data_IF_736716809964
#
_entry.id   IF_736716809964
#
_cell.length_a   1.000
_cell.length_b   1.000
_cell.length_c   1.000
_cell.angle_alpha   90.00
_cell.angle_beta   90.00
_cell.angle_gamma   90.00
#
_symmetry.space_group_name_H-M   'P 1'
#
loop_
_entity.id
_entity.type
_entity.pdbx_description
1 polymer ?
#
# COMPACT_ATOMS: atom_id res chain seq x y z
N UNK A 1 -15.18 14.15 32.34
CA UNK A 1 -13.89 14.35 33.08
C UNK A 1 -12.54 14.14 32.12
N UNK A 2 -12.42 13.23 31.63
CA UNK A 2 -11.47 12.89 30.71
C UNK A 2 -10.90 13.69 29.62
N UNK A 3 -12.36 14.16 29.48
CA UNK A 3 -12.02 14.81 27.53
C UNK A 3 -11.55 16.23 28.00
N UNK A 4 -12.03 17.53 28.56
CA UNK A 4 -11.24 18.50 28.83
C UNK A 4 -9.88 18.53 29.59
N UNK A 5 -9.59 17.31 30.29
CA UNK A 5 -7.61 17.32 30.52
C UNK A 5 -7.41 16.43 29.20
N UNK A 6 -7.50 15.89 28.56
CA UNK A 6 -7.31 15.08 27.24
C UNK A 6 -7.14 16.09 25.82
N UNK A 7 -8.43 16.50 25.91
CA UNK A 7 -8.70 16.97 24.11
C UNK A 7 -8.03 18.61 24.31
N UNK A 8 -8.90 19.15 25.13
CA UNK A 8 -8.55 20.62 25.66
C UNK A 8 -7.34 21.41 26.52
N UNK A 9 -6.49 20.14 27.09
CA UNK A 9 -5.42 20.19 28.08
C UNK A 9 -6.29 21.75 29.62
N UNK A 10 -7.30 21.33 29.72
CA UNK A 10 -7.70 22.16 30.84
C UNK A 10 -8.41 21.57 32.05
N UNK A 11 -8.41 21.71 33.25
CA UNK A 11 -8.18 21.40 34.32
C UNK A 11 -10.03 20.84 34.06
N UNK A 12 -10.71 19.95 35.16
CA UNK A 12 -11.90 19.28 34.97
C UNK A 12 -12.87 20.07 35.43
N UNK A 13 -12.33 21.60 35.71
CA UNK A 13 -13.00 22.38 36.82
C UNK A 13 -13.05 24.04 36.16
N UNK A 14 -11.98 24.32 35.32
CA UNK A 14 -11.85 25.38 34.22
C UNK A 14 -13.73 25.75 33.71
N UNK A 15 -13.55 27.58 34.17
CA UNK A 15 -14.65 28.00 33.58
C UNK A 15 -14.59 27.61 31.89
N UNK A 16 -16.12 27.66 31.83
CA UNK A 16 -16.31 27.28 30.34
C UNK A 16 -16.05 28.70 29.32
N UNK A 17 -15.18 28.93 28.64
CA UNK A 17 -14.54 30.31 28.13
C UNK A 17 -15.27 30.33 26.64
N UNK A 18 -15.34 31.19 25.62
CA UNK A 18 -15.25 31.50 24.47
C UNK A 18 -14.30 30.22 23.57
N UNK A 19 -12.96 30.65 23.99
CA UNK A 19 -11.90 30.08 23.57
C UNK A 19 -11.93 28.28 23.95
N UNK A 20 -12.72 28.12 25.05
CA UNK A 20 -12.84 26.70 25.44
C UNK A 20 -13.74 26.19 24.30
N UNK A 21 -14.73 26.74 23.94
CA UNK A 21 -15.12 26.37 22.33
C UNK A 21 -14.96 26.79 21.42
N UNK A 22 -14.05 27.43 21.29
CA UNK A 22 -13.48 27.34 19.90
C UNK A 22 -12.00 26.30 19.49
N UNK A 23 -11.95 26.38 21.30
CA UNK A 23 -10.81 24.45 20.74
C UNK A 23 -11.71 23.36 20.51
N UNK A 24 -12.66 23.61 20.98
CA UNK A 24 -13.15 22.28 21.00
C UNK A 24 -13.61 21.89 20.07
N UNK A 25 -14.22 23.00 19.11
CA UNK A 25 -14.63 22.89 17.75
C UNK A 25 -13.37 22.84 16.97
N UNK A 26 -12.82 23.22 17.04
CA UNK A 26 -11.39 22.26 16.05
C UNK A 26 -10.54 21.17 16.54
N UNK A 27 -10.88 20.94 17.18
CA UNK A 27 -10.79 19.65 17.72
C UNK A 27 -11.72 18.64 17.45
N UNK A 28 -12.93 18.75 17.20
CA UNK A 28 -13.84 18.36 16.53
C UNK A 28 -14.07 18.18 15.20
N UNK A 29 -13.60 19.69 14.70
CA UNK A 29 -13.33 19.60 12.96
C UNK A 29 -11.79 18.56 12.57
N UNK A 30 -11.45 19.07 13.01
CA UNK A 30 -10.10 18.55 12.99
C UNK A 30 -10.26 16.64 13.04
N UNK A 31 -10.61 16.10 14.42
CA UNK A 31 -11.26 14.32 14.39
C UNK A 31 -12.34 14.39 13.05
N UNK A 32 -13.10 15.18 12.78
CA UNK A 32 -13.87 14.67 11.34
C UNK A 32 -13.00 14.93 9.87
N UNK A 33 -11.84 16.06 9.48
CA UNK A 33 -11.48 15.75 8.80
C UNK A 33 -10.47 14.75 8.49
N UNK A 34 -10.29 13.80 9.94
CA UNK A 34 -9.22 12.97 10.02
C UNK A 34 -10.36 11.26 9.55
N UNK A 35 -11.31 11.57 10.00
CA UNK A 35 -12.78 10.90 9.96
C UNK A 35 -12.85 10.70 8.62
N UNK A 36 -12.75 12.42 8.03
CA UNK A 36 -13.49 12.11 6.71
C UNK A 36 -12.43 11.47 5.65
N UNK A 37 -10.95 11.60 6.03
CA UNK A 37 -10.33 11.25 5.56
C UNK A 37 -10.09 9.68 5.52
N UNK A 38 -10.93 8.80 6.77
CA UNK A 38 -10.93 7.63 6.66
C UNK A 38 -12.13 7.13 5.66
N UNK A 39 -13.14 7.84 5.85
CA UNK A 39 -14.53 7.66 5.33
C UNK A 39 -14.76 7.67 3.82
N UNK A 40 -13.67 8.65 2.99
CA UNK A 40 -13.67 8.79 1.37
C UNK A 40 -13.03 7.14 0.72
N UNK A 41 -12.08 6.63 1.67
CA UNK A 41 -12.09 5.63 1.14
C UNK A 41 -12.76 4.32 1.38
N UNK A 42 -13.59 4.42 2.26
CA UNK A 42 -14.41 2.89 2.87
C UNK A 42 -15.70 3.40 1.34
N UNK A 43 -16.23 5.07 1.79
CA UNK A 43 -17.36 4.93 0.54
C UNK A 43 -17.56 4.65 -0.26
N UNK A 44 -15.95 4.55 -1.41
CA UNK A 44 -15.06 4.37 -2.57
C UNK A 44 -15.09 3.33 -2.87
N UNK A 45 -15.12 1.99 -1.91
CA UNK A 45 -15.56 0.95 -1.78
C UNK A 45 -16.58 0.27 -2.25
N UNK A 46 -17.50 1.24 -1.34
CA UNK A 46 -19.11 0.78 -1.51
C UNK A 46 -19.71 1.12 -3.22
N UNK A 47 -19.37 1.97 -3.01
CA UNK A 47 -19.88 2.66 -5.00
C UNK A 47 -19.71 1.50 -5.90
N UNK A 48 -17.75 1.03 -5.96
CA UNK A 48 -18.05 0.41 -6.73
C UNK A 48 -18.03 -1.58 -6.75
N UNK A 49 -18.19 -1.90 -5.61
CA UNK A 49 -18.85 -3.17 -5.36
C UNK A 49 -20.15 -3.79 -5.41
N UNK A 50 -21.24 -3.30 -5.43
CA UNK A 50 -22.40 -3.61 -5.15
C UNK A 50 -22.63 -4.74 -4.53
N UNK A 51 -21.71 -5.63 -4.08
CA UNK A 51 -21.64 -6.94 -2.99
C UNK A 51 -20.80 -6.41 -1.78
N UNK A 52 -21.05 -5.72 -1.07
CA UNK A 52 -20.46 -5.76 0.37
C UNK A 52 -21.45 -6.61 0.79
N UNK A 53 -22.55 -7.18 0.24
CA UNK A 53 -23.26 -8.24 0.57
C UNK A 53 -22.61 -9.45 0.97
N UNK A 54 -21.37 -9.96 1.11
CA UNK A 54 -20.90 -11.11 1.66
C UNK A 54 -20.54 -10.84 2.69
N UNK A 55 -20.47 -10.38 3.68
CA UNK A 55 -20.14 -10.19 5.23
C UNK A 55 -21.24 -11.37 5.82
N UNK A 56 -21.08 -12.86 5.82
CA UNK A 56 -22.26 -13.51 6.76
C UNK A 56 -21.24 -14.10 7.98
N UNK A 57 -21.38 -13.39 8.89
CA UNK A 57 -21.45 -13.85 10.35
C UNK A 57 -21.81 -14.77 11.03
N UNK A 58 -21.22 -15.79 12.01
CA UNK A 58 -21.48 -16.57 12.87
C UNK A 58 -22.59 -15.84 14.08
N UNK A 59 -22.44 -14.67 14.25
CA UNK A 59 -23.03 -13.84 14.79
C UNK A 59 -24.45 -13.33 14.17
N UNK A 60 -25.50 -13.44 14.82
CA UNK A 60 -27.09 -12.66 14.23
C UNK A 60 -26.82 -11.22 13.95
N UNK A 61 -26.19 -10.71 14.88
CA UNK A 61 -25.76 -8.77 15.27
C UNK A 61 -25.45 -8.16 13.72
N UNK A 62 -24.47 -9.29 12.90
CA UNK A 62 -23.87 -8.59 12.66
C UNK A 62 -24.03 -8.83 10.58
N UNK A 63 -25.07 -8.62 10.58
CA UNK A 63 -26.03 -8.91 9.30
C UNK A 63 -26.77 -7.64 9.44
N UNK A 64 -26.37 -6.57 9.79
CA UNK A 64 -26.77 -5.20 9.77
C UNK A 64 -26.27 -4.04 10.12
N UNK A 65 -24.49 -4.23 10.06
CA UNK A 65 -23.96 -3.64 9.97
C UNK A 65 -23.34 -3.37 8.34
N UNK A 66 -23.12 -1.85 8.07
CA UNK A 66 -21.97 -1.88 6.92
C UNK A 66 -20.28 -2.08 6.68
N UNK A 67 -20.44 -2.49 5.50
CA UNK A 67 -18.78 -3.20 5.57
C UNK A 67 -17.76 -1.61 6.16
N UNK A 68 -18.28 -0.27 5.76
CA UNK A 68 -18.05 0.74 6.52
C UNK A 68 -17.77 0.79 8.35
N UNK A 69 -18.61 0.24 8.94
CA UNK A 69 -18.66 -0.08 10.73
C UNK A 69 -18.10 -1.18 10.89
N UNK A 70 -18.20 -2.60 9.60
CA UNK A 70 -17.51 -3.53 10.15
C UNK A 70 -15.98 -3.41 10.25
N UNK A 71 -15.65 -2.77 8.67
CA UNK A 71 -14.03 -2.39 9.18
C UNK A 71 -13.24 -1.41 10.29
N UNK A 72 -14.25 -0.89 10.49
CA UNK A 72 -13.76 0.56 12.01
C UNK A 72 -13.91 -0.11 13.20
N UNK A 73 -15.07 -0.93 13.27
CA UNK A 73 -15.41 -2.19 14.12
C UNK A 73 -14.14 -3.10 14.36
N UNK A 74 -13.64 -3.44 13.28
CA UNK A 74 -12.17 -4.63 13.51
C UNK A 74 -11.44 -3.94 13.76
N UNK A 75 -11.31 -2.66 12.89
CA UNK A 75 -9.97 -1.82 13.36
C UNK A 75 -9.63 -1.52 15.10
N UNK A 76 -11.13 -0.92 15.50
CA UNK A 76 -10.77 -0.76 16.85
C UNK A 76 -10.53 -2.65 17.67
N UNK A 77 -11.04 -3.21 17.42
CA UNK A 77 -11.07 -4.57 18.28
C UNK A 77 -9.47 -4.92 18.33
N UNK A 78 -9.52 -5.29 19.83
CA UNK A 78 -8.11 -6.11 20.69
C UNK A 78 -7.66 -7.12 19.94
N UNK A 79 -6.46 -7.64 19.44
CA UNK A 79 -6.20 -9.07 19.05
C UNK A 79 -6.92 -10.23 19.73
N UNK A 80 -7.02 -10.23 21.41
CA UNK A 80 -7.75 -11.47 21.92
C UNK A 80 -9.68 -11.58 21.13
N UNK A 81 -9.93 -9.80 21.21
CA UNK A 81 -11.31 -9.89 20.11
C UNK A 81 -11.52 -10.20 19.38
N UNK A 82 -10.37 -10.32 18.11
CA UNK A 82 -10.63 -10.69 16.76
C UNK A 82 -10.12 -12.17 16.72
N UNK A 83 -9.57 -12.74 17.74
CA UNK A 83 -9.24 -14.29 17.70
C UNK A 83 -10.33 -15.13 17.84
N UNK A 84 -11.71 -14.32 18.29
CA UNK A 84 -13.16 -14.89 18.08
C UNK A 84 -13.87 -14.52 16.61
N UNK A 85 -13.44 -14.00 15.84
CA UNK A 85 -13.98 -13.82 14.80
C UNK A 85 -13.45 -14.05 13.48
N UNK A 86 -14.08 -14.43 12.42
CA UNK A 86 -13.59 -14.53 10.90
C UNK A 86 -14.08 -13.28 10.51
N UNK A 87 -12.66 -12.51 9.95
CA UNK A 87 -12.76 -11.10 10.14
C UNK A 87 -13.01 -10.64 8.16
N UNK A 88 -13.04 -11.91 7.49
CA UNK A 88 -13.43 -11.93 6.15
C UNK A 88 -14.09 -13.21 6.10
N UNK A 89 -15.05 -13.30 4.95
CA UNK A 89 -15.64 -14.18 4.35
C UNK A 89 -14.63 -14.87 3.52
N UNK A 90 -14.80 -16.50 3.31
CA UNK A 90 -13.40 -17.05 2.81
C UNK A 90 -13.90 -16.88 1.13
N UNK A 91 -15.50 -16.01 0.77
CA UNK A 91 -15.67 -16.15 -0.82
C UNK A 91 -14.77 -14.10 -0.84
N UNK A 92 -14.75 -13.60 -0.29
CA UNK A 92 -14.38 -12.59 -0.14
C UNK A 92 -12.54 -12.53 -0.28
N UNK A 93 -12.49 -12.81 0.49
CA UNK A 93 -10.28 -13.82 0.63
C UNK A 93 -9.94 -14.52 -1.00
N UNK A 94 -11.01 -15.13 -1.26
CA UNK A 94 -10.95 -16.32 -2.69
C UNK A 94 -10.72 -15.27 -3.65
N UNK A 95 -11.74 -14.14 -3.87
CA UNK A 95 -12.41 -12.99 -5.08
C UNK A 95 -10.74 -12.22 -4.81
N UNK A 96 -10.74 -11.74 -3.34
CA UNK A 96 -9.47 -11.02 -3.59
C UNK A 96 -7.93 -11.41 -3.96
N UNK A 97 -7.91 -12.40 -3.65
CA UNK A 97 -6.60 -13.14 -3.99
C UNK A 97 -6.35 -13.48 -5.02
N UNK A 98 -7.44 -13.71 -6.39
CA UNK A 98 -8.15 -14.15 -7.52
C UNK A 98 -7.07 -12.81 -8.34
N UNK A 99 -7.15 -11.58 -8.11
CA UNK A 99 -6.73 -10.59 -8.43
C UNK A 99 -5.40 -10.84 -8.92
N UNK A 100 -4.27 -11.13 -8.28
CA UNK A 100 -3.22 -11.80 -7.79
C UNK A 100 -2.75 -13.24 -9.20
N UNK A 101 -4.08 -14.01 -9.88
CA UNK A 101 -3.64 -15.02 -10.43
C UNK A 101 -2.37 -14.57 -11.66
N UNK A 102 -2.70 -13.35 -12.38
CA UNK A 102 -1.17 -13.29 -13.16
C UNK A 102 -0.02 -12.81 -12.98
N UNK A 103 -0.07 -13.20 -11.54
CA UNK A 103 1.56 -12.51 -10.88
C UNK A 103 1.30 -11.69 -9.70
N UNK A 104 1.96 -11.30 -9.58
CA UNK A 104 2.38 -9.73 -8.11
C UNK A 104 3.56 -9.17 -8.11
N UNK A 105 3.58 -7.65 -7.76
CA UNK A 105 4.59 -7.02 -7.63
C UNK A 105 5.04 -6.36 -5.96
N UNK A 106 6.04 -6.69 -5.77
CA UNK A 106 6.15 -5.88 -4.66
C UNK A 106 7.73 -4.62 -5.11
N UNK A 107 7.25 -3.48 -4.66
CA UNK A 107 7.62 -2.52 -4.76
C UNK A 107 8.76 -1.46 -3.55
N UNK A 108 9.81 -1.87 -3.82
CA UNK A 108 10.90 -1.45 -2.88
C UNK A 108 11.84 -0.16 -3.53
N UNK A 109 11.83 0.76 -2.61
CA UNK A 109 12.95 1.30 -2.71
C UNK A 109 14.55 1.64 -2.72
N UNK A 110 15.39 1.88 -3.77
CA UNK A 110 16.94 1.28 -3.96
C UNK A 110 17.73 1.54 -2.44
N UNK A 111 17.48 2.17 -1.69
CA UNK A 111 18.06 2.17 -0.98
C UNK A 111 18.17 0.59 0.25
N UNK A 112 16.70 0.28 0.05
CA UNK A 112 16.29 -0.65 0.97
C UNK A 112 16.54 -2.14 -0.22
N UNK A 113 16.72 -2.18 -1.50
CA UNK A 113 16.95 -3.05 -2.21
C UNK A 113 18.62 -3.48 -2.00
N UNK A 114 18.88 -2.44 -1.70
CA UNK A 114 20.92 -3.36 -1.35
C UNK A 114 20.57 -4.52 0.03
N UNK A 115 19.47 -4.43 1.36
CA UNK A 115 19.33 -4.85 2.41
C UNK A 115 18.42 -6.08 1.77
N UNK A 116 17.28 -5.99 1.02
CA UNK A 116 16.28 -6.89 0.99
C UNK A 116 16.29 -7.91 -0.64
N UNK A 117 17.37 -7.42 -1.01
CA UNK A 117 17.35 -8.23 -2.65
C UNK A 117 18.86 -8.27 -2.76
N UNK A 118 19.69 -7.23 -3.06
CA UNK A 118 21.34 -7.40 -3.42
C UNK A 118 22.03 -8.58 -2.42
N UNK A 119 22.38 -8.22 -1.45
CA UNK A 119 23.02 -9.45 -0.17
C UNK A 119 22.08 -10.25 0.23
N UNK A 120 20.98 -10.62 -0.63
CA UNK A 120 20.33 -12.18 0.17
C UNK A 120 20.37 -12.78 -1.39
N UNK A 121 19.87 -14.04 -0.58
CA UNK A 121 19.33 -15.22 -1.96
C UNK A 121 17.99 -15.53 -1.93
N UNK A 122 17.05 -14.70 -1.04
CA UNK A 122 15.86 -14.27 -1.30
C UNK A 122 15.34 -13.12 -1.09
N UNK A 123 13.92 -13.09 -1.95
CA UNK A 123 13.37 -11.71 -1.40
C UNK A 123 11.68 -12.18 -0.39
N UNK A 124 12.28 -10.93 0.96
CA UNK A 124 11.45 -11.26 1.58
C UNK A 124 11.57 -11.32 2.80
N UNK A 125 10.78 -11.40 3.62
CA UNK A 125 10.96 -10.98 5.23
C UNK A 125 11.02 -12.69 6.00
N UNK A 126 11.76 -13.61 6.64
CA UNK A 126 11.48 -14.64 7.22
C UNK A 126 10.98 -14.51 8.26
N UNK A 127 9.94 -16.15 8.65
CA UNK A 127 9.13 -15.51 10.43
C UNK A 127 10.00 -15.14 11.27
N UNK A 128 9.84 -14.54 12.04
CA UNK A 128 10.66 -14.23 13.68
C UNK A 128 9.72 -14.06 14.83
N UNK A 129 9.94 -15.50 15.25
CA UNK A 129 9.25 -16.06 16.48
C UNK A 129 7.83 -15.91 16.81
N UNK A 130 6.64 -15.29 16.88
CA UNK A 130 5.08 -15.19 16.49
C UNK A 130 5.21 -13.82 15.52
N UNK A 131 6.10 -13.85 15.27
CA UNK A 131 5.46 -12.73 13.65
C UNK A 131 5.79 -13.30 12.31
N UNK A 132 4.87 -13.30 11.67
CA UNK A 132 5.04 -13.64 10.30
C UNK A 132 5.43 -12.68 8.94
N UNK A 133 6.44 -13.71 8.53
CA UNK A 133 6.76 -13.47 7.22
C UNK A 133 6.57 -12.87 5.90
N UNK A 134 6.98 -12.74 5.01
CA UNK A 134 6.57 -13.15 3.53
C UNK A 134 7.06 -11.62 2.74
N UNK A 135 6.23 -11.16 1.51
CA UNK A 135 6.66 -10.18 0.82
C UNK A 135 5.17 -9.61 0.76
N UNK A 136 5.01 -8.20 1.20
CA UNK A 136 3.84 -7.41 0.52
C UNK A 136 3.79 -7.43 -0.62
N UNK A 137 2.81 -7.88 -1.84
CA UNK A 137 2.65 -7.57 -2.98
C UNK A 137 1.10 -7.07 -3.38
N UNK A 138 1.37 -6.10 -4.31
CA UNK A 138 0.12 -5.87 -4.80
C UNK A 138 0.13 -6.60 -6.18
N UNK A 139 -0.97 -6.75 -7.46
CA UNK A 139 -1.49 -7.51 -8.38
C UNK A 139 -0.68 -6.73 -9.29
N UNK A 140 0.18 -7.93 -10.10
CA UNK A 140 0.99 -7.50 -11.25
C UNK A 140 0.64 -6.22 -12.64
N UNK A 141 -0.83 -6.38 -12.58
CA UNK A 141 -1.57 -5.19 -13.68
C UNK A 141 -1.50 -3.82 -12.93
N UNK A 142 -1.53 -4.05 -11.47
CA UNK A 142 -1.20 -2.67 -10.99
C UNK A 142 0.08 -1.43 -11.56
N UNK A 143 1.30 -2.15 -12.37
CA UNK A 143 2.04 -1.49 -13.20
C UNK A 143 0.97 -1.01 -14.42
N UNK A 144 0.54 -1.64 -14.97
CA UNK A 144 0.12 -1.33 -16.28
C UNK A 144 -1.10 -0.23 -16.18
N UNK A 145 -1.93 -0.58 -14.83
CA UNK A 145 -2.70 0.22 -14.46
C UNK A 145 -2.33 1.94 -13.88
N UNK A 146 -0.92 1.97 -13.51
CA UNK A 146 -0.45 3.36 -12.89
C UNK A 146 0.26 4.27 -14.25
N UNK A 147 0.87 3.40 -15.07
CA UNK A 147 1.34 3.65 -16.74
C UNK A 147 0.07 4.26 -16.93
N UNK A 148 -0.79 3.66 -17.58
CA UNK A 148 -1.83 3.67 -18.47
C UNK A 148 -2.65 5.19 -17.77
N UNK A 149 -2.60 5.35 -16.24
CA UNK A 149 -3.07 6.34 -15.95
C UNK A 149 -2.41 7.75 -15.93
N UNK A 150 -0.86 7.60 -15.88
CA UNK A 150 0.12 8.74 -16.08
C UNK A 150 -0.04 8.91 -17.45
N UNK A 151 -0.44 8.15 -19.12
CA UNK A 151 -0.85 8.88 -20.08
C UNK A 151 -1.97 9.32 -20.54
N UNK A 152 -2.79 8.96 -19.65
CA UNK A 152 -4.44 9.76 -19.48
C UNK A 152 -4.25 10.98 -18.73
N UNK A 153 -3.14 11.07 -17.67
CA UNK A 153 -3.22 12.42 -17.22
C UNK A 153 -1.62 12.85 -17.10
N UNK A 154 -1.58 13.61 -18.64
CA UNK A 154 -0.39 13.92 -18.71
C UNK A 154 0.31 14.82 -18.00
N UNK A 155 -0.13 15.34 -17.31
CA UNK A 155 0.02 16.87 -16.13
C UNK A 155 0.58 16.28 -14.76
N UNK A 156 0.35 15.20 -14.24
CA UNK A 156 1.03 14.27 -13.55
C UNK A 156 2.41 13.46 -13.80
N UNK A 157 3.19 13.74 -12.70
CA UNK A 157 4.76 13.14 -12.68
C UNK A 157 4.66 11.87 -12.15
N UNK A 158 5.71 11.51 -12.73
CA UNK A 158 6.05 9.59 -12.00
C UNK A 158 5.26 10.01 -10.54
N UNK A 159 5.60 10.61 -10.13
CA UNK A 159 5.38 10.22 -8.28
C UNK A 159 4.34 10.93 -8.23
N UNK A 160 3.79 11.65 -8.46
CA UNK A 160 2.40 11.99 -8.17
C UNK A 160 1.43 10.91 -8.42
N UNK A 161 1.59 10.06 -9.63
CA UNK A 161 1.02 8.69 -9.88
C UNK A 161 1.13 7.71 -9.26
N UNK A 162 2.41 7.67 -8.61
CA UNK A 162 3.42 6.51 -7.91
C UNK A 162 1.96 6.65 -6.23
N UNK A 163 1.94 8.03 -5.86
CA UNK A 163 1.57 8.42 -4.46
C UNK A 163 0.17 8.56 -4.89
N UNK A 164 -0.62 8.84 -5.90
CA UNK A 164 -2.13 8.77 -5.38
C UNK A 164 -2.30 7.34 -6.08
N UNK A 165 -2.14 6.26 -7.48
CA UNK A 165 -2.34 5.58 -7.66
C UNK A 165 -1.82 4.24 -6.43
N UNK A 166 -0.68 3.93 -5.66
CA UNK A 166 -0.16 2.86 -5.54
C UNK A 166 0.15 3.47 -3.84
N UNK A 167 -0.63 4.50 -3.52
CA UNK A 167 -0.31 4.59 -1.75
C UNK A 167 1.29 4.98 -1.42
N UNK A 168 2.15 5.26 -2.37
CA UNK A 168 3.75 5.62 -2.02
C UNK A 168 4.23 7.41 -1.08
N UNK A 169 4.68 7.06 -0.51
CA UNK A 169 5.15 8.17 0.32
C UNK A 169 5.84 9.00 -0.23
N UNK A 170 5.39 10.21 -0.86
CA UNK A 170 5.91 11.13 -1.57
C UNK A 170 7.14 11.33 -1.28
N UNK A 171 7.50 11.61 -0.24
CA UNK A 171 8.78 11.90 0.16
C UNK A 171 10.38 10.96 -0.05
N UNK A 172 9.54 9.65 0.25
CA UNK A 172 10.78 8.35 -0.06
C UNK A 172 10.34 8.87 -1.63
N UNK A 173 9.44 8.35 -2.29
CA UNK A 173 9.96 9.18 -3.88
C UNK A 173 10.85 9.67 -4.35
N UNK A 174 10.56 10.73 -3.77
CA UNK A 174 11.25 12.68 -3.91
C UNK A 174 12.94 12.26 -3.85
N UNK A 175 13.55 11.31 -2.70
CA UNK A 175 14.66 11.19 -2.42
C UNK A 175 15.36 9.38 -3.11
N UNK A 176 14.17 8.77 -3.58
CA UNK A 176 14.25 7.28 -3.79
C UNK A 176 13.71 7.11 -5.14
N UNK A 177 14.95 6.25 -5.70
CA UNK A 177 13.97 5.38 -7.03
C UNK A 177 13.58 4.24 -6.30
N UNK A 178 12.23 3.95 -7.14
CA UNK A 178 11.41 2.91 -6.78
C UNK A 178 11.76 1.56 -7.66
N UNK A 179 11.76 0.67 -7.26
CA UNK A 179 12.04 -0.77 -8.02
C UNK A 179 10.66 -1.47 -7.98
N UNK A 180 10.29 -2.38 -9.12
CA UNK A 180 9.26 -3.26 -9.02
C UNK A 180 9.79 -4.92 -9.22
N UNK A 181 9.70 -5.44 -7.73
CA UNK A 181 9.71 -6.67 -7.69
C UNK A 181 8.65 -7.47 -8.07
N UNK A 182 8.80 -8.47 -9.46
CA UNK A 182 8.33 -9.09 -10.49
C UNK A 182 7.95 -10.34 -10.32
N UNK A 183 7.06 -10.96 -10.04
CA UNK A 183 6.83 -12.33 -9.28
C UNK A 183 5.47 -13.09 -10.51
N UNK A 184 6.01 -13.49 -11.54
CA UNK A 184 5.42 -13.95 -12.51
C UNK A 184 4.20 -15.46 -11.80
N UNK A 185 5.09 -16.27 -11.24
CA UNK A 185 4.37 -17.56 -10.06
C UNK A 185 3.71 -18.02 -9.35
N UNK A 186 3.77 -16.57 -8.75
CA UNK A 186 2.82 -16.63 -7.32
C UNK A 186 1.47 -17.40 -7.64
N UNK A 187 1.65 -18.44 -7.10
CA UNK A 187 0.02 -18.90 -7.10
C UNK A 187 -0.44 -18.66 -5.93
N UNK A 188 -2.04 -18.08 -6.17
CA UNK A 188 -3.26 -17.31 -5.49
C UNK A 188 -3.60 -18.71 -3.92
N UNK A 189 -3.14 -20.38 -4.15
CA UNK A 189 -2.80 -21.14 -3.14
C UNK A 189 -2.00 -20.69 -2.05
N UNK A 190 -1.09 -19.70 -2.42
CA UNK A 190 0.26 -19.37 -1.50
C UNK A 190 0.06 -17.71 -0.88
N UNK A 191 -1.24 -17.24 -1.16
CA UNK A 191 -0.91 -15.96 -0.91
C UNK A 191 -1.84 -15.96 0.35
N UNK A 192 -1.61 -14.89 1.30
CA UNK A 192 -1.80 -14.79 2.77
C UNK A 192 -2.59 -13.17 2.42
N UNK A 193 -3.99 -13.19 3.25
CA UNK A 193 -4.55 -12.20 3.18
C UNK A 193 -3.36 -11.21 4.29
N UNK A 194 -3.11 -10.08 3.90
CA UNK A 194 -2.22 -9.19 5.20
C UNK A 194 -3.03 -9.06 6.52
N UNK A 195 -2.18 -9.10 7.54
CA UNK A 195 -2.56 -9.03 8.52
C UNK A 195 -1.56 -8.29 9.39
N UNK A 196 -2.04 -7.97 10.72
CA UNK A 196 -0.75 -6.45 11.54
C UNK A 196 0.29 -7.56 12.12
N UNK A 197 -0.12 -9.33 12.47
CA UNK A 197 1.30 -9.96 12.39
C UNK A 197 2.39 -10.04 11.54
N UNK A 198 1.80 -9.17 10.36
CA UNK A 198 3.33 -9.83 9.04
C UNK A 198 3.70 -8.50 9.88
N UNK A 199 5.47 -9.34 9.41
CA UNK A 199 6.77 -8.16 9.54
C UNK A 199 6.45 -7.09 8.36
N UNK A 200 6.45 -5.35 8.29
CA UNK A 200 6.17 -4.62 7.82
C UNK A 200 4.73 -3.77 7.81
N UNK A 201 3.91 -4.26 8.54
CA UNK A 201 2.55 -3.82 9.38
C UNK A 201 3.30 -2.13 10.14
N UNK A 202 2.49 -1.56 9.49
CA UNK A 202 2.82 0.19 10.25
C UNK A 202 1.79 0.44 11.08
N UNK A 203 1.81 1.36 11.85
CA UNK A 203 0.76 2.24 12.38
C UNK A 203 -0.31 2.23 11.44
N UNK A 204 -0.38 2.61 10.01
CA UNK A 204 -1.29 2.90 9.04
C UNK A 204 -1.88 1.64 8.54
N UNK A 205 -1.51 0.50 9.10
CA UNK A 205 -2.28 -1.21 8.12
C UNK A 205 -3.64 -1.54 9.35
N UNK A 206 -4.37 -1.21 7.80
CA UNK A 206 -5.66 -1.78 8.46
C UNK A 206 -6.34 -3.13 7.62
N UNK A 207 -6.88 -4.13 8.43
CA UNK A 207 -7.24 -5.51 7.70
C UNK A 207 -7.96 -5.31 6.17
N UNK A 208 -8.09 -6.06 5.54
CA UNK A 208 -9.28 -5.41 3.97
C UNK A 208 -8.37 -6.09 2.92
N UNK A 209 -6.87 -5.88 3.53
CA UNK A 209 -6.11 -6.16 2.41
C UNK A 209 -5.56 -5.21 0.77
N UNK A 210 -6.08 -3.65 1.48
CA UNK A 210 -5.85 -2.57 0.52
C UNK A 210 -4.95 -2.02 1.55
N UNK A 211 -3.87 -1.51 -0.03
CA UNK A 211 -3.15 -0.26 0.77
C UNK A 211 -3.52 1.22 0.99
N UNK A 212 -2.86 1.69 2.11
CA UNK A 212 -3.54 2.83 2.97
C UNK A 212 -3.92 4.04 2.65
N UNK A 213 -4.72 4.75 2.20
CA UNK A 213 -5.19 5.66 1.24
C UNK A 213 -5.21 5.63 -0.41
N UNK A 214 -5.59 4.12 -0.23
CA UNK A 214 -5.56 4.07 -1.82
C UNK A 214 -6.83 2.82 -2.01
N UNK A 215 -7.44 1.82 -2.63
CA UNK A 215 -7.88 0.89 -3.17
C UNK A 215 -7.24 0.30 -3.96
N UNK A 216 -5.97 -0.04 -3.91
CA UNK A 216 -4.96 -0.47 -4.32
C UNK A 216 -4.98 -2.31 -3.17
N UNK A 217 -5.17 -2.80 -4.18
CA UNK A 217 -5.25 -4.27 -3.47
C UNK A 217 -3.60 -5.02 -3.07
N UNK A 218 -3.47 -5.60 -1.47
CA UNK A 218 -2.79 -5.78 -1.37
C UNK A 218 -2.82 -7.56 -0.63
N UNK A 219 -1.58 -8.07 -0.83
CA UNK A 219 -1.58 -9.48 -0.24
C UNK A 219 -0.18 -10.01 0.58
N UNK A 220 -0.23 -11.25 0.99
CA UNK A 220 0.93 -11.62 1.57
C UNK A 220 1.71 -13.00 0.76
N UNK A 221 3.09 -12.90 -0.51
CA UNK A 221 3.44 -13.56 -1.23
C UNK A 221 4.19 -14.44 0.29
N UNK A 222 4.79 -15.68 -0.25
CA UNK A 222 5.76 -16.17 0.36
C UNK A 222 6.98 -15.74 -0.29
N UNK A 223 7.97 -16.05 0.82
CA UNK A 223 9.66 -15.91 0.38
C UNK A 223 10.17 -16.42 -0.69
N UNK A 224 10.47 -15.47 -1.70
CA UNK A 224 11.21 -16.62 -3.11
C UNK A 224 12.45 -15.74 -3.56
N UNK A 225 13.29 -16.81 -3.93
CA UNK A 225 14.53 -16.98 -4.51
C UNK A 225 14.85 -15.90 -5.38
N UNK A 226 15.75 -14.97 -5.13
CA UNK A 226 16.07 -13.59 -5.93
C UNK A 226 16.38 -13.82 -7.32
N UNK A 227 16.64 -14.80 -7.75
CA UNK A 227 16.48 -15.68 -9.12
C UNK A 227 15.49 -15.60 -10.09
N UNK A 228 14.39 -15.88 -8.98
CA UNK A 228 13.01 -16.35 -9.64
C UNK A 228 12.42 -15.39 -10.18
N UNK A 229 12.88 -13.85 -9.50
CA UNK A 229 11.89 -12.30 -9.21
C UNK A 229 12.82 -11.81 -10.60
N UNK A 230 12.01 -11.06 -11.18
CA UNK A 230 11.95 -9.79 -12.31
C UNK A 230 12.20 -8.18 -11.74
N UNK A 231 12.89 -7.71 -12.01
CA UNK A 231 13.65 -6.33 -10.76
C UNK A 231 13.32 -5.00 -11.85
N UNK A 232 12.44 -4.51 -12.35
CA UNK A 232 12.07 -3.15 -12.96
C UNK A 232 12.26 -1.58 -12.41
N UNK A 233 13.13 -0.80 -12.95
CA UNK A 233 13.06 0.00 -12.31
C UNK A 233 12.07 1.42 -13.27
N UNK A 234 11.13 1.92 -12.25
CA UNK A 234 10.34 2.76 -12.26
C UNK A 234 10.54 4.24 -13.01
N UNK A 235 10.23 4.65 -13.78
CA UNK A 235 10.21 5.76 -14.79
C UNK A 235 11.67 5.25 -16.03
N UNK A 236 11.88 4.62 -15.72
CA UNK A 236 12.90 4.02 -17.40
C UNK A 236 11.67 4.68 -18.26
N UNK A 237 12.31 4.42 -19.95
CA UNK A 237 11.91 4.34 -21.22
C UNK A 237 10.93 3.33 -21.24
N UNK A 238 9.71 3.08 -22.14
CA UNK A 238 8.70 2.00 -22.07
C UNK A 238 9.98 0.63 -22.95
N UNK A 239 10.64 1.57 -23.51
CA UNK A 239 11.85 0.61 -24.69
C UNK A 239 13.14 0.23 -23.44
N UNK A 240 13.28 0.50 -22.62
CA UNK A 240 14.30 -0.13 -21.96
C UNK A 240 14.35 -1.23 -21.39
N UNK A 241 15.68 -1.88 -21.31
CA UNK A 241 15.54 -3.16 -21.22
C UNK A 241 14.87 -3.42 -19.63
N UNK A 242 15.80 -2.67 -18.58
CA UNK A 242 15.20 -2.38 -17.13
C UNK A 242 13.99 -1.80 -17.21
N UNK A 243 12.74 -1.29 -18.24
CA UNK A 243 11.64 -1.24 -17.68
C UNK A 243 11.03 -2.40 -16.77
N UNK A 244 9.78 -1.84 -15.80
CA UNK A 244 8.91 -2.91 -15.53
C UNK A 244 8.54 -4.24 -16.22
N UNK A 245 7.77 -3.55 -18.21
CA UNK A 245 7.52 -4.28 -18.62
C UNK A 245 7.98 -5.38 -19.25
N UNK A 246 9.94 -5.38 -19.39
CA UNK A 246 11.03 -5.58 -20.24
C UNK A 246 11.91 -6.59 -19.53
N UNK A 247 11.26 -6.34 -18.18
CA UNK A 247 12.43 -7.22 -17.25
C UNK A 247 12.40 -8.87 -17.50
N UNK A 248 13.15 -9.13 -17.27
CA UNK A 248 12.99 -10.94 -16.97
C UNK A 248 13.76 -11.59 -15.19
N UNK A 249 13.44 -12.18 -15.34
CA UNK A 249 13.61 -13.10 -14.29
C UNK A 249 15.25 -13.28 -13.50
N UNK A 250 16.18 -12.78 -12.47
CA UNK A 250 17.07 -13.13 -12.20
C UNK A 250 18.22 -11.88 -13.17
N UNK A 251 17.68 -10.98 -13.20
CA UNK A 251 18.29 -9.34 -14.18
C UNK A 251 19.04 -8.68 -13.10
N UNK A 252 19.30 -9.37 -11.65
CA UNK A 252 20.07 -8.76 -10.69
C UNK A 252 21.23 -7.68 -10.54
N UNK A 253 21.99 -7.99 -11.42
CA UNK A 253 23.65 -7.79 -11.74
C UNK A 253 23.00 -6.66 -12.71
N UNK A 254 21.75 -6.46 -13.59
CA UNK A 254 22.19 -5.50 -13.98
C UNK A 254 21.23 -4.35 -13.73
N UNK A 255 20.65 -4.79 -13.14
CA UNK A 255 19.74 -3.19 -11.88
C UNK A 255 21.01 -3.31 -11.10
N UNK A 256 21.98 -4.05 -10.46
CA UNK A 256 23.04 -3.28 -10.05
C UNK A 256 24.35 -2.32 -10.29
N UNK A 257 24.05 -2.91 -12.07
CA UNK A 257 25.36 -2.25 -12.64
C UNK A 257 24.46 -0.71 -13.41
N UNK A 258 22.87 -0.52 -13.47
CA UNK A 258 22.71 1.19 -13.40
C UNK A 258 22.52 1.64 -12.68
N UNK A 259 22.33 0.97 -10.76
CA UNK A 259 22.36 1.82 -9.93
C UNK A 259 23.79 2.38 -9.65
N UNK A 260 24.64 1.64 -9.74
CA UNK A 260 25.86 1.75 -9.22
C UNK A 260 26.35 3.37 -10.42
N UNK A 261 25.67 3.72 -11.43
CA UNK A 261 25.94 4.95 -12.19
C UNK A 261 24.96 6.11 -11.60
N UNK A 262 25.98 6.78 -10.93
CA UNK A 262 25.04 8.04 -9.96
C UNK A 262 24.69 9.00 -11.14
N UNK A 263 25.10 8.96 -12.52
CA UNK A 263 24.47 9.76 -13.35
C UNK A 263 23.18 9.67 -13.68
N UNK A 264 23.02 8.35 -13.86
CA UNK A 264 21.77 7.21 -14.59
C UNK A 264 20.82 7.40 -13.43
N UNK A 265 20.92 7.20 -11.96
CA UNK A 265 20.43 7.42 -11.00
C UNK A 265 19.96 8.99 -10.71
N UNK A 266 20.64 10.34 -11.06
CA UNK A 266 20.30 12.10 -10.66
C UNK A 266 19.30 12.09 -11.60
N UNK A 267 19.59 11.20 -13.13
CA UNK A 267 18.66 11.84 -14.10
C UNK A 267 17.45 11.38 -13.89
N UNK A 268 17.59 9.74 -13.90
CA UNK A 268 16.25 9.33 -13.70
C UNK A 268 14.99 9.50 -12.72
N UNK A 269 15.94 10.13 -11.40
CA UNK A 269 15.22 10.60 -10.54
C UNK A 269 14.78 12.25 -10.71
N UNK A 270 15.35 12.81 -11.77
CA UNK A 270 14.96 14.54 -11.89
C UNK A 270 14.13 14.16 -13.12
N UNK A 271 13.88 12.93 -13.37
CA UNK A 271 12.91 12.62 -15.10
C UNK A 271 11.18 12.28 -14.35
N UNK A 272 11.51 11.89 -13.01
CA UNK A 272 9.89 11.13 -12.20
C UNK A 272 9.49 12.27 -11.70
N UNK A 273 9.54 13.87 -10.72
CA UNK A 273 9.80 14.34 -10.64
C UNK A 273 8.81 15.53 -11.99
N UNK A 274 9.03 15.31 -13.22
CA UNK A 274 8.68 16.51 -13.97
C UNK A 274 7.49 15.76 -14.63
N UNK A 275 6.16 16.28 -15.07
CA UNK A 275 4.96 15.94 -15.47
C UNK A 275 5.27 15.63 -16.82
N UNK A 276 4.37 14.14 -17.31
CA UNK A 276 4.95 13.12 -18.16
C UNK A 276 5.11 14.34 -19.75
N UNK A 277 3.79 15.20 -20.39
CA UNK A 277 4.01 16.10 -21.23
C UNK A 277 5.55 17.00 -21.47
N UNK A 278 5.74 17.19 -20.55
CA UNK A 278 7.13 18.05 -20.14
C UNK A 278 8.29 16.78 -20.62
N UNK A 279 8.34 15.84 -20.46
CA UNK A 279 9.55 14.77 -20.55
C UNK A 279 9.64 14.69 -22.36
N UNK A 280 10.78 15.01 -22.56
CA UNK A 280 11.41 14.75 -24.05
C UNK A 280 11.72 13.28 -24.26
N UNK A 281 11.84 12.76 -25.71
CA UNK A 281 12.07 11.35 -25.77
C UNK A 281 13.32 10.93 -25.18
N UNK A 282 14.71 12.08 -25.05
CA UNK A 282 15.30 11.10 -24.66
C UNK A 282 15.36 11.04 -22.64
N UNK A 283 14.15 11.43 -22.28
CA UNK A 283 13.74 11.70 -21.05
C UNK A 283 13.08 10.48 -20.53
N UNK A 284 12.49 9.66 -21.87
CA UNK A 284 10.93 8.50 -21.88
C UNK A 284 11.91 7.78 -22.75
#
# INVERSE_FOLDING_TARGET
MAFRKVALKESPDSPLTMQAVEKFSDFLHKAELELGKKFSIISSIDSKYENAGVFRPKNPIAGQISASEYLQNVWEMTDEERALFEIFSKEYIDNHLSFFENGSVTNVRSGSYLDFTKKSMTVGRADVGESKGGRWVQPKDTISTALQYQKQNPHLSLVDVLTTKLGWNRVVLENNLLLAVIDDHTSVDHLEMPTRKHLGANEFFFDGGHTHGTLEREAIAPVIEKNKVAIGIWGLPDDHPLHPFNVKPGNYLEVDEFLSSKANVEDLMKSMHRPLQELKPNDL
#
